data_IF_118427087775
#
_entry.id   IF_118427087775
#
_cell.length_a   1.000
_cell.length_b   1.000
_cell.length_c   1.000
_cell.angle_alpha   90.00
_cell.angle_beta   90.00
_cell.angle_gamma   90.00
#
_symmetry.space_group_name_H-M   'P 1'
#
loop_
_entity.id
_entity.type
_entity.pdbx_description
1 polymer ?
#
# COMPACT_ATOMS: atom_id res chain seq x y z
N UNK A 1 3.94 -20.12 -13.29
CA UNK A 1 4.41 -21.87 -13.06
C UNK A 1 3.19 -21.99 -11.82
N UNK A 2 3.13 -23.30 -11.84
CA UNK A 2 2.38 -23.87 -10.37
C UNK A 2 3.44 -24.53 -9.71
N UNK A 3 3.17 -24.95 -8.69
CA UNK A 3 3.76 -25.37 -7.40
C UNK A 3 4.18 -26.86 -7.99
N UNK A 4 3.56 -27.86 -8.80
CA UNK A 4 4.24 -29.14 -9.36
C UNK A 4 5.32 -28.38 -10.28
N UNK A 5 5.14 -27.79 -10.88
CA UNK A 5 6.28 -27.21 -11.74
C UNK A 5 7.42 -27.20 -11.10
N UNK A 6 7.43 -26.23 -10.22
CA UNK A 6 8.45 -25.15 -9.42
C UNK A 6 9.47 -26.65 -8.47
N UNK A 7 8.55 -27.72 -7.74
CA UNK A 7 8.66 -29.28 -7.43
C UNK A 7 9.71 -29.95 -8.44
N UNK A 8 9.61 -30.06 -9.71
CA UNK A 8 10.40 -30.53 -10.66
C UNK A 8 11.86 -30.03 -10.69
N UNK A 9 11.83 -29.22 -10.63
CA UNK A 9 13.14 -27.97 -10.51
C UNK A 9 13.99 -28.06 -9.19
N UNK A 10 12.71 -28.28 -8.12
CA UNK A 10 13.58 -28.06 -6.61
C UNK A 10 14.94 -29.27 -6.74
N UNK A 11 15.40 -29.17 -5.86
CA UNK A 11 16.85 -29.90 -5.55
C UNK A 11 16.23 -30.95 -4.06
N UNK A 12 16.80 -32.19 -4.02
CA UNK A 12 16.15 -32.97 -2.90
C UNK A 12 16.21 -32.26 -1.73
N UNK A 13 16.93 -31.71 -1.64
CA UNK A 13 17.34 -30.64 -0.12
C UNK A 13 16.31 -29.98 0.44
N UNK A 14 15.81 -29.20 -0.94
CA UNK A 14 14.54 -28.01 -1.02
C UNK A 14 13.33 -29.05 -0.97
N UNK A 15 13.08 -30.19 -1.54
CA UNK A 15 12.20 -31.03 -1.00
C UNK A 15 12.01 -31.64 0.02
N UNK A 16 12.99 -32.56 0.82
CA UNK A 16 13.32 -32.68 2.08
C UNK A 16 12.93 -32.17 3.00
N UNK A 17 13.20 -30.41 3.01
CA UNK A 17 13.09 -29.76 4.10
C UNK A 17 11.27 -29.14 3.80
N UNK A 18 11.00 -29.37 2.66
CA UNK A 18 9.38 -29.16 2.58
C UNK A 18 8.52 -29.96 3.38
N UNK A 19 8.88 -31.53 2.61
CA UNK A 19 8.51 -32.59 3.14
C UNK A 19 7.99 -32.94 4.76
N UNK A 20 9.12 -32.64 5.47
CA UNK A 20 9.70 -32.51 6.64
C UNK A 20 8.70 -31.47 7.35
N UNK A 21 8.19 -29.80 6.88
CA UNK A 21 7.27 -29.08 7.56
C UNK A 21 6.21 -29.55 7.68
N UNK A 22 5.52 -30.17 6.14
CA UNK A 22 4.36 -30.80 6.39
C UNK A 22 3.97 -31.99 6.72
N UNK A 23 5.26 -32.41 7.99
CA UNK A 23 4.98 -33.60 8.20
C UNK A 23 4.55 -35.11 7.25
N UNK A 24 5.30 -34.49 5.50
CA UNK A 24 4.85 -35.92 4.95
C UNK A 24 5.06 -36.97 5.12
N UNK A 25 4.64 -38.51 5.01
CA UNK A 25 4.68 -39.49 5.45
C UNK A 25 5.54 -39.97 4.09
N UNK A 26 6.92 -40.03 3.63
CA UNK A 26 7.60 -39.78 2.62
C UNK A 26 8.87 -40.73 2.57
N UNK A 27 9.05 -41.71 1.49
CA UNK A 27 10.77 -42.67 1.67
C UNK A 27 11.75 -41.64 1.49
N UNK A 28 12.00 -40.59 2.04
CA UNK A 28 13.46 -39.12 2.03
C UNK A 28 14.57 -39.15 0.64
N UNK A 29 14.62 -40.94 -0.16
CA UNK A 29 15.36 -41.04 -1.11
C UNK A 29 14.96 -41.02 -2.61
N UNK A 30 13.58 -40.89 -2.36
CA UNK A 30 12.92 -40.94 -4.28
C UNK A 30 12.52 -39.29 -4.42
N UNK A 31 12.94 -38.41 -4.98
CA UNK A 31 12.63 -36.57 -5.63
C UNK A 31 11.40 -36.97 -5.94
N UNK A 32 10.32 -38.21 -7.13
CA UNK A 32 9.22 -37.98 -7.37
C UNK A 32 8.46 -39.02 -6.11
N UNK A 33 8.49 -39.32 -4.76
CA UNK A 33 7.83 -39.67 -3.74
C UNK A 33 8.07 -38.75 -3.04
N UNK A 34 8.78 -37.62 -3.05
CA UNK A 34 8.89 -36.43 -2.21
C UNK A 34 7.94 -35.30 -3.02
N UNK A 35 7.96 -34.97 -4.21
CA UNK A 35 7.16 -34.42 -4.80
C UNK A 35 5.67 -34.46 -4.78
N UNK A 36 5.35 -36.02 -4.96
CA UNK A 36 3.72 -36.49 -5.05
C UNK A 36 3.31 -36.30 -3.71
N UNK A 37 4.28 -37.10 -2.37
CA UNK A 37 3.77 -36.69 -0.82
C UNK A 37 3.60 -35.15 -0.57
N UNK A 38 4.46 -34.15 -1.25
CA UNK A 38 4.39 -32.77 -0.82
C UNK A 38 2.79 -32.19 -1.84
N UNK A 39 2.78 -32.14 -2.90
CA UNK A 39 2.11 -32.04 -3.77
C UNK A 39 -0.14 -32.74 -2.72
N UNK A 40 0.33 -34.17 -2.29
CA UNK A 40 -0.92 -34.72 -1.90
C UNK A 40 -0.78 -33.65 -0.99
N UNK A 41 -0.59 -33.51 0.17
CA UNK A 41 -0.25 -32.43 1.54
C UNK A 41 -0.93 -31.40 1.47
N UNK A 42 -0.57 -30.32 0.73
CA UNK A 42 -0.15 -28.98 0.55
C UNK A 42 -1.60 -28.87 0.05
N UNK A 43 -1.92 -29.70 -1.02
CA UNK A 43 -3.20 -29.31 -1.74
C UNK A 43 -4.59 -29.78 -0.87
N UNK A 44 -4.08 -30.22 0.16
CA UNK A 44 -5.15 -30.29 1.28
C UNK A 44 -5.40 -28.88 1.73
N UNK A 45 -6.88 -28.67 1.96
CA UNK A 45 -7.43 -27.19 2.05
C UNK A 45 -7.50 -26.98 3.75
N UNK A 46 -7.67 -27.87 4.43
CA UNK A 46 -7.81 -28.22 6.10
C UNK A 46 -5.85 -27.56 6.49
N UNK A 47 -5.07 -28.37 5.90
CA UNK A 47 -3.42 -28.23 6.14
C UNK A 47 -2.89 -26.84 5.60
N UNK A 48 -3.23 -26.22 4.51
CA UNK A 48 -3.11 -25.48 4.43
C UNK A 48 -3.98 -23.61 4.86
N UNK A 49 -4.99 -24.07 5.30
CA UNK A 49 -5.62 -23.17 6.29
C UNK A 49 -5.20 -22.99 7.65
N UNK A 50 -4.63 -24.07 7.94
CA UNK A 50 -3.80 -24.56 9.43
C UNK A 50 -2.48 -23.61 9.27
N UNK A 51 -1.93 -23.86 8.25
CA UNK A 51 -0.96 -23.32 8.12
C UNK A 51 -0.89 -21.72 8.08
N UNK A 52 -1.93 -20.66 7.37
CA UNK A 52 -2.21 -19.52 7.15
C UNK A 52 -2.57 -19.06 8.84
N UNK A 53 -3.55 -19.92 9.58
CA UNK A 53 -4.13 -20.04 10.84
C UNK A 53 -2.59 -19.36 11.81
N UNK A 54 -1.76 -20.12 11.66
CA UNK A 54 -0.21 -20.09 12.99
C UNK A 54 0.38 -19.33 12.44
N UNK A 55 0.50 -18.67 11.34
CA UNK A 55 1.46 -17.55 10.94
C UNK A 55 1.16 -16.23 11.89
N UNK A 56 2.37 -15.57 12.26
CA UNK A 56 2.87 -14.38 12.56
C UNK A 56 2.28 -13.46 11.93
N UNK A 57 1.64 -12.64 12.36
CA UNK A 57 1.17 -11.25 11.68
C UNK A 57 2.18 -10.69 10.88
N UNK A 58 3.06 -10.66 10.90
CA UNK A 58 4.45 -9.94 10.09
C UNK A 58 4.72 -11.07 8.96
N UNK A 59 4.30 -12.47 8.71
CA UNK A 59 4.58 -13.21 7.90
C UNK A 59 3.47 -12.72 6.84
N UNK A 60 1.91 -12.93 7.60
CA UNK A 60 0.90 -12.95 6.66
C UNK A 60 1.31 -11.44 6.07
N UNK A 61 1.12 -10.00 6.76
CA UNK A 61 1.61 -8.93 5.93
C UNK A 61 2.68 -9.23 4.67
N UNK A 62 3.81 -9.54 4.78
CA UNK A 62 4.94 -10.12 3.84
C UNK A 62 4.01 -11.11 2.56
N UNK A 63 3.67 -12.31 2.95
CA UNK A 63 2.87 -12.28 2.22
C UNK A 63 2.12 -11.77 1.40
N UNK A 64 1.18 -11.25 1.91
CA UNK A 64 0.14 -9.89 1.27
C UNK A 64 0.74 -9.46 0.57
N UNK A 65 1.62 -8.65 0.85
CA UNK A 65 2.80 -7.65 -0.22
C UNK A 65 3.23 -8.10 -1.56
N UNK A 66 3.01 -9.80 -1.84
CA UNK A 66 3.51 -10.88 -2.87
C UNK A 66 2.14 -11.04 -3.30
N UNK A 67 0.83 -11.49 -3.35
CA UNK A 67 -0.33 -12.06 -3.57
C UNK A 67 -0.90 -10.95 -4.57
N UNK A 68 -0.75 -9.45 -4.69
CA UNK A 68 -1.54 -8.48 -6.01
C UNK A 68 -0.49 -8.32 -6.77
N UNK A 69 1.02 -8.55 -6.28
CA UNK A 69 2.51 -7.98 -7.82
C UNK A 69 1.75 -8.82 -8.55
N UNK A 70 1.88 -8.48 -9.93
CA UNK A 70 1.95 -8.68 -11.55
C UNK A 70 3.14 -9.11 -11.68
N UNK A 71 3.99 -9.19 -10.57
CA UNK A 71 5.50 -9.45 -10.78
C UNK A 71 5.62 -10.98 -10.41
N UNK A 72 6.21 -11.73 -11.22
CA UNK A 72 6.37 -13.36 -10.81
C UNK A 72 7.58 -13.52 -10.26
N UNK A 73 8.32 -12.83 -10.06
CA UNK A 73 10.20 -13.04 -9.68
C UNK A 73 10.23 -11.31 -8.85
N UNK A 74 10.93 -11.66 -7.88
CA UNK A 74 11.45 -11.01 -7.02
C UNK A 74 12.92 -11.21 -6.93
N UNK A 75 14.04 -10.15 -6.62
CA UNK A 75 15.23 -10.62 -6.36
C UNK A 75 15.52 -10.44 -4.58
N UNK A 76 16.51 -10.66 -4.32
CA UNK A 76 16.98 -11.17 -2.91
C UNK A 76 16.35 -9.84 -2.15
N UNK A 77 16.50 -8.55 -2.75
CA UNK A 77 17.01 -7.52 -1.76
C UNK A 77 15.70 -7.09 -2.00
N UNK A 78 15.14 -7.06 -2.90
CA UNK A 78 13.09 -6.92 -3.04
C UNK A 78 12.65 -7.26 -1.41
N UNK A 79 12.55 -8.70 -1.48
CA UNK A 79 11.84 -9.39 -0.66
C UNK A 79 12.36 -9.19 1.26
N UNK A 80 14.09 -8.91 0.83
CA UNK A 80 13.93 -8.04 2.32
C UNK A 80 13.50 -7.18 2.79
N UNK A 81 13.62 -6.32 1.89
CA UNK A 81 12.90 -4.83 1.91
C UNK A 81 11.24 -4.90 1.94
N UNK A 82 10.61 -5.72 1.41
CA UNK A 82 9.48 -6.27 2.01
C UNK A 82 8.88 -7.34 3.15
N UNK A 83 9.99 -7.64 3.61
CA UNK A 83 9.92 -8.07 4.69
C UNK A 83 10.24 -7.64 6.03
N UNK A 84 11.40 -6.56 5.70
CA UNK A 84 10.99 -5.09 6.63
C UNK A 84 9.96 -3.96 6.50
N UNK A 85 9.32 -3.62 5.48
CA UNK A 85 8.07 -3.24 4.95
C UNK A 85 7.11 -3.91 6.18
N UNK A 86 7.06 -5.51 6.26
CA UNK A 86 5.81 -5.95 7.47
C UNK A 86 5.89 -6.14 8.39
N UNK A 87 7.36 -6.23 8.82
CA UNK A 87 7.54 -5.61 10.38
C UNK A 87 6.81 -4.01 10.41
N UNK A 88 6.03 -3.79 11.03
CA UNK A 88 5.58 -2.83 11.94
C UNK A 88 6.68 -2.49 13.02
N UNK A 89 7.82 -1.87 13.27
CA UNK A 89 8.27 -1.55 14.24
C UNK A 89 7.31 -0.68 15.16
N UNK A 90 7.43 -0.77 16.89
CA UNK A 90 6.66 0.19 17.32
C UNK A 90 7.00 1.53 17.01
N UNK A 91 6.04 2.11 17.10
CA UNK A 91 6.15 4.13 16.84
C UNK A 91 6.99 4.67 17.76
N UNK A 92 7.55 3.59 18.86
CA UNK A 92 8.64 4.73 19.61
C UNK A 92 10.25 4.40 19.12
N UNK A 93 10.25 3.11 18.35
CA UNK A 93 11.89 3.57 17.56
C UNK A 93 12.10 3.68 16.29
N UNK A 94 10.53 4.56 15.11
CA UNK A 94 10.49 5.17 14.15
C UNK A 94 11.04 6.78 14.98
N UNK A 95 10.64 7.20 15.70
CA UNK A 95 10.28 8.48 16.48
C UNK A 95 12.32 8.87 16.95
N UNK A 96 13.04 7.21 17.21
CA UNK A 96 14.57 7.28 17.28
C UNK A 96 15.01 7.06 16.05
N UNK A 97 14.76 7.04 14.51
CA UNK A 97 15.50 6.24 13.12
C UNK A 97 14.80 7.88 12.42
N UNK A 98 14.26 8.87 12.97
CA UNK A 98 14.32 10.09 12.26
C UNK A 98 14.87 11.30 12.65
N UNK A 99 15.44 10.80 13.78
CA UNK A 99 16.17 12.00 14.11
C UNK A 99 18.07 11.74 13.25
N UNK A 100 18.28 10.66 13.14
CA UNK A 100 19.73 10.59 13.08
C UNK A 100 19.65 10.65 11.62
N UNK A 101 19.11 10.77 10.46
CA UNK A 101 18.74 11.00 9.05
C UNK A 101 18.83 12.76 8.63
N UNK A 102 18.71 13.26 9.83
CA UNK A 102 18.26 15.14 8.92
C UNK A 102 19.77 16.07 9.32
N UNK A 103 21.26 15.41 10.02
CA UNK A 103 22.19 16.10 10.05
C UNK A 103 23.26 16.17 9.21
N UNK A 104 23.27 16.42 8.27
CA UNK A 104 24.01 16.80 6.68
C UNK A 104 23.89 17.88 6.06
N UNK A 105 23.85 18.89 7.19
CA UNK A 105 24.24 20.65 6.59
C UNK A 105 25.93 21.12 7.72
N UNK A 106 26.94 20.59 7.08
CA UNK A 106 28.10 21.49 7.14
C UNK A 106 28.15 22.41 8.69
N UNK A 107 29.24 22.07 9.22
CA UNK A 107 29.53 22.74 10.25
C UNK A 107 30.78 24.11 10.01
N UNK A 108 30.51 25.46 10.49
CA UNK A 108 31.38 26.37 10.77
C UNK A 108 31.80 26.50 11.86
N UNK A 109 33.66 25.98 12.02
CA UNK A 109 34.38 26.65 13.17
C UNK A 109 33.90 26.46 14.71
N UNK A 110 34.56 26.20 15.52
CA UNK A 110 35.75 26.96 16.23
C UNK A 110 36.58 25.91 17.03
N UNK A 111 37.69 25.89 17.19
CA UNK A 111 38.94 25.42 17.84
C UNK A 111 38.85 25.32 19.47
N UNK A 112 38.80 24.58 19.88
CA UNK A 112 40.10 24.70 20.99
C UNK A 112 40.13 23.10 21.44
N UNK A 113 41.86 22.82 21.73
CA UNK A 113 42.45 21.72 21.97
C UNK A 113 42.33 21.37 23.90
N UNK A 114 42.25 20.72 24.13
CA UNK A 114 43.63 19.48 25.11
C UNK A 114 43.33 18.70 26.36
N UNK A 115 43.75 18.21 26.42
CA UNK A 115 44.58 16.62 27.32
C UNK A 115 43.87 15.40 27.79
N UNK A 116 44.41 14.44 27.19
CA UNK A 116 44.87 13.55 27.80
C UNK A 116 43.98 13.14 29.37
N UNK A 117 43.76 11.59 29.39
CA UNK A 117 44.06 10.53 30.29
C UNK A 117 43.97 9.59 29.91
N UNK A 118 45.07 8.54 30.14
CA UNK A 118 45.01 7.04 30.48
C UNK A 118 45.25 7.08 31.42
N UNK A 119 44.22 5.61 32.42
CA UNK A 119 44.86 4.90 33.21
C UNK A 119 43.56 4.20 34.28
N UNK A 120 43.37 2.72 33.89
CA UNK A 120 43.08 1.67 35.18
C UNK A 120 41.92 1.29 35.08
N UNK A 121 41.53 -0.09 34.44
CA UNK A 121 41.24 -1.10 34.73
C UNK A 121 40.66 -0.52 36.10
N UNK A 122 38.89 -1.37 36.62
CA UNK A 122 38.84 -2.15 38.12
C UNK A 122 37.57 -2.85 37.70
N UNK A 123 37.67 -3.84 37.84
CA UNK A 123 36.56 -5.24 37.65
C UNK A 123 35.61 -4.62 38.40
N UNK A 124 34.22 -5.02 37.80
CA UNK A 124 32.69 -5.10 38.49
C UNK A 124 32.15 -6.04 37.95
N UNK A 125 32.34 -7.80 38.34
CA UNK A 125 31.70 -8.67 37.84
C UNK A 125 30.00 -8.40 38.20
N UNK A 126 29.02 -8.04 38.06
CA UNK A 126 27.71 -8.57 38.49
C UNK A 126 26.62 -9.26 37.37
N UNK A 127 26.82 -10.67 37.60
CA UNK A 127 25.80 -11.47 37.09
C UNK A 127 24.73 -11.10 37.17
N UNK A 128 23.96 -9.83 35.90
CA UNK A 128 22.39 -9.68 35.80
C UNK A 128 21.95 -10.92 34.86
N UNK A 129 20.92 -11.77 35.61
CA UNK A 129 20.86 -12.64 34.37
C UNK A 129 20.29 -11.99 33.38
N UNK A 130 20.63 -12.52 32.23
CA UNK A 130 19.91 -12.96 30.88
C UNK A 130 18.85 -13.35 30.98
N UNK A 131 17.69 -12.55 30.81
CA UNK A 131 16.29 -12.91 30.16
C UNK A 131 16.90 -13.31 28.96
N UNK A 132 16.38 -14.69 28.72
CA UNK A 132 16.37 -15.33 26.85
C UNK A 132 15.42 -13.78 26.36
N UNK A 133 16.42 -13.21 25.40
CA UNK A 133 15.48 -12.03 24.73
C UNK A 133 15.79 -13.25 23.31
N UNK A 134 14.43 -13.20 23.03
CA UNK A 134 14.11 -13.92 21.58
C UNK A 134 14.65 -13.30 20.41
N UNK A 135 15.73 -14.05 20.32
CA UNK A 135 16.37 -13.72 18.90
C UNK A 135 15.72 -13.54 17.56
N UNK A 136 15.45 -12.33 17.49
CA UNK A 136 14.58 -12.00 16.48
C UNK A 136 14.72 -12.23 15.17
N UNK A 137 14.04 -13.81 14.40
CA UNK A 137 14.56 -13.76 12.96
C UNK A 137 14.57 -12.65 12.24
N UNK A 138 16.00 -12.85 11.33
CA UNK A 138 16.59 -11.61 10.59
C UNK A 138 15.37 -11.76 9.42
N UNK A 139 15.73 -10.88 8.72
CA UNK A 139 14.82 -10.58 7.14
C UNK A 139 14.98 -12.17 6.22
N UNK A 140 16.12 -12.53 6.24
CA UNK A 140 16.85 -13.55 5.58
C UNK A 140 16.43 -14.89 6.28
N UNK A 141 15.26 -14.70 7.65
CA UNK A 141 15.28 -16.10 8.32
C UNK A 141 14.11 -16.00 7.73
N UNK A 142 13.08 -15.36 7.31
CA UNK A 142 11.86 -15.01 7.05
C UNK A 142 11.73 -15.14 5.44
N UNK A 143 12.64 -15.18 5.17
CA UNK A 143 12.52 -15.77 3.30
C UNK A 143 12.89 -17.15 3.19
N UNK A 144 13.71 -17.84 4.43
CA UNK A 144 14.36 -19.35 4.31
C UNK A 144 12.95 -19.83 5.23
N UNK A 145 12.49 -19.45 5.94
CA UNK A 145 11.06 -20.02 6.70
C UNK A 145 10.07 -20.12 5.10
N UNK A 146 9.63 -19.00 3.81
CA UNK A 146 8.65 -19.35 3.20
C UNK A 146 9.58 -19.97 1.98
N UNK A 147 10.49 -20.13 1.98
CA UNK A 147 11.16 -21.84 1.06
C UNK A 147 11.13 -22.93 1.75
N UNK A 148 11.04 -22.88 2.90
CA UNK A 148 10.83 -24.24 3.89
C UNK A 148 9.34 -24.63 3.52
N UNK A 149 8.32 -23.96 3.52
CA UNK A 149 7.14 -23.84 3.60
C UNK A 149 6.94 -24.23 2.02
N UNK A 150 7.73 -24.65 1.16
CA UNK A 150 7.50 -24.24 -0.54
C UNK A 150 6.81 -23.24 -0.98
N UNK A 151 6.32 -22.07 -0.14
CA UNK A 151 6.09 -20.92 -1.19
C UNK A 151 6.69 -19.92 -1.74
N UNK A 152 7.80 -20.22 -1.53
CA UNK A 152 9.02 -19.56 -2.29
C UNK A 152 9.97 -20.65 -2.76
N UNK A 153 10.46 -20.16 -4.45
CA UNK A 153 11.47 -20.70 -4.92
C UNK A 153 12.27 -20.06 -5.80
N UNK A 154 13.81 -20.53 -6.04
CA UNK A 154 14.61 -20.21 -6.92
C UNK A 154 13.89 -20.36 -8.12
N UNK A 155 14.54 -19.56 -9.13
CA UNK A 155 14.30 -19.56 -10.48
C UNK A 155 14.88 -20.39 -11.31
N UNK A 156 14.85 -21.35 -12.48
CA UNK A 156 15.08 -22.16 -12.86
C UNK A 156 15.88 -22.36 -13.68
N UNK A 157 16.32 -21.25 -14.92
CA UNK A 157 16.88 -21.32 -15.66
C UNK A 157 17.30 -19.52 -16.39
N UNK A 158 18.60 -19.12 -17.23
CA UNK A 158 19.37 -17.95 -17.25
C UNK A 158 19.40 -17.11 -16.38
N UNK A 159 19.09 -15.48 -16.92
CA UNK A 159 18.67 -14.64 -15.83
C UNK A 159 17.96 -14.39 -14.46
N UNK A 160 16.78 -15.50 -14.84
CA UNK A 160 16.26 -15.81 -13.39
C UNK A 160 16.85 -16.27 -12.54
N UNK A 161 17.96 -17.00 -12.13
CA UNK A 161 18.29 -18.42 -11.60
C UNK A 161 18.19 -17.77 -10.25
N UNK A 162 18.61 -16.59 -10.27
CA UNK A 162 18.86 -15.63 -9.06
C UNK A 162 17.36 -15.04 -8.56
N UNK A 163 16.22 -14.77 -8.89
CA UNK A 163 15.39 -14.51 -8.49
C UNK A 163 14.25 -15.30 -7.61
N UNK A 164 13.33 -15.18 -6.80
CA UNK A 164 12.54 -15.47 -6.03
C UNK A 164 11.15 -15.43 -6.73
N UNK A 165 10.56 -16.91 -6.67
CA UNK A 165 9.24 -16.76 -7.40
C UNK A 165 8.08 -17.78 -6.80
N UNK A 166 7.10 -16.95 -6.57
CA UNK A 166 5.81 -17.69 -5.80
C UNK A 166 4.65 -18.36 -6.61
N UNK A 167 4.63 -19.99 -6.68
CA UNK A 167 4.05 -20.47 -7.40
C UNK A 167 1.96 -19.71 -7.57
N UNK A 168 1.76 -19.92 -8.83
CA UNK A 168 0.71 -19.21 -9.23
C UNK A 168 -0.44 -20.17 -8.31
N UNK A 169 -0.84 -21.38 -8.33
CA UNK A 169 -1.69 -21.81 -7.66
C UNK A 169 -1.57 -21.41 -6.79
N UNK A 170 -0.96 -21.54 -5.55
CA UNK A 170 -0.59 -21.59 -4.42
C UNK A 170 -0.73 -19.81 -4.07
N UNK A 171 -0.43 -18.54 -4.93
CA UNK A 171 -0.51 -17.51 -4.95
C UNK A 171 -2.30 -17.43 -4.87
N UNK A 172 -3.18 -18.22 -5.75
CA UNK A 172 -4.29 -18.32 -5.62
C UNK A 172 -5.37 -18.64 -4.50
N UNK A 173 -4.97 -19.89 -4.23
CA UNK A 173 -5.15 -20.30 -2.86
C UNK A 173 -4.96 -19.73 -1.51
N UNK A 174 -3.66 -18.88 -1.72
CA UNK A 174 -3.80 -17.52 -0.91
C UNK A 174 -4.44 -16.77 -0.78
N UNK A 175 -5.07 -16.03 -1.64
CA UNK A 175 -5.95 -14.96 -1.69
C UNK A 175 -7.52 -16.09 -1.31
N UNK A 176 -7.94 -16.87 -1.63
CA UNK A 176 -8.90 -17.79 -1.56
C UNK A 176 -9.07 -17.93 -0.19
N UNK A 177 -8.17 -18.36 0.93
CA UNK A 177 -8.14 -18.72 2.35
C UNK A 177 -8.18 -17.67 2.95
N UNK A 178 -7.13 -16.13 2.60
CA UNK A 178 -6.86 -14.58 3.06
C UNK A 178 -8.28 -14.12 3.11
N UNK A 179 -9.29 -14.45 1.64
CA UNK A 179 -10.44 -13.76 1.63
C UNK A 179 -11.36 -14.41 2.36
N UNK A 180 -11.39 -15.94 3.09
CA UNK A 180 -12.27 -16.55 3.78
C UNK A 180 -12.29 -15.97 5.34
N UNK A 181 -10.92 -15.62 5.28
CA UNK A 181 -10.37 -15.49 6.95
C UNK A 181 -11.08 -13.76 6.97
N UNK A 182 -11.19 -13.20 6.32
CA UNK A 182 -11.41 -11.87 6.29
C UNK A 182 -13.01 -10.93 6.43
N UNK A 183 -13.36 -11.94 5.47
CA UNK A 183 -15.06 -12.12 4.80
C UNK A 183 -15.42 -12.74 6.55
N UNK A 184 -14.61 -13.94 7.18
CA UNK A 184 -15.58 -14.41 8.39
C UNK A 184 -15.56 -13.30 9.72
N UNK A 185 -14.40 -12.45 9.27
CA UNK A 185 -14.64 -10.62 10.24
C UNK A 185 -15.30 -9.69 10.18
N UNK A 186 -15.96 -9.74 9.19
CA UNK A 186 -16.91 -8.38 8.37
C UNK A 186 -18.22 -9.18 9.00
N UNK A 187 -19.08 -7.83 9.39
CA UNK A 187 -20.46 -7.91 9.40
C UNK A 187 -20.90 -7.01 7.85
N UNK A 188 -21.89 -7.97 7.29
CA UNK A 188 -22.53 -7.96 5.70
C UNK A 188 -24.04 -7.39 6.67
N UNK A 189 -25.12 -6.14 6.19
CA UNK A 189 -26.23 -6.01 6.58
C UNK A 189 -27.23 -6.30 6.09
N UNK A 190 -27.28 -7.09 4.75
CA UNK A 190 -27.72 -8.28 4.34
C UNK A 190 -28.71 -7.27 3.15
N UNK A 191 -29.37 -6.24 3.17
CA UNK A 191 -30.08 -5.14 2.95
C UNK A 191 -29.71 -3.84 2.79
N UNK A 192 -30.33 -3.03 1.90
CA UNK A 192 -29.52 -1.81 1.42
C UNK A 192 -29.91 -0.54 2.55
N UNK A 193 -29.10 0.27 2.65
CA UNK A 193 -28.59 1.21 3.63
C UNK A 193 -30.20 2.36 3.14
N UNK A 194 -30.70 3.07 4.24
CA UNK A 194 -31.84 3.98 4.14
C UNK A 194 -31.22 5.32 2.77
N UNK A 195 -29.95 5.39 3.06
CA UNK A 195 -29.43 7.00 2.17
C UNK A 195 -28.07 6.18 1.51
N UNK A 196 -27.53 6.49 0.71
CA UNK A 196 -25.67 6.65 0.33
C UNK A 196 -25.34 7.65 -0.56
N UNK A 197 -24.11 7.64 -0.69
CA UNK A 197 -23.87 8.51 -1.42
C UNK A 197 -22.40 7.81 -2.20
N UNK A 198 -22.49 8.39 -3.91
CA UNK A 198 -22.09 7.69 -5.30
C UNK A 198 -21.67 8.94 -5.39
N UNK A 199 -20.37 8.93 -5.91
CA UNK A 199 -19.94 10.25 -6.84
C UNK A 199 -19.60 9.97 -8.34
N UNK A 200 -19.52 8.43 -8.43
CA UNK A 200 -19.56 8.01 -9.74
C UNK A 200 -18.26 8.75 -10.79
N UNK A 201 -18.75 9.65 -11.67
CA UNK A 201 -17.39 9.34 -12.45
C UNK A 201 -17.21 11.30 -12.30
N UNK A 202 -17.32 11.95 -11.33
CA UNK A 202 -18.02 13.49 -11.05
C UNK A 202 -16.14 13.72 -11.26
N UNK A 203 -15.08 13.34 -10.76
CA UNK A 203 -13.74 13.20 -10.61
C UNK A 203 -13.06 14.02 -11.84
N UNK A 204 -13.63 12.74 -12.82
CA UNK A 204 -13.02 13.01 -14.41
C UNK A 204 -13.54 14.17 -14.59
N UNK A 205 -14.98 14.48 -14.40
CA UNK A 205 -15.35 16.04 -14.94
C UNK A 205 -14.65 17.33 -14.02
N UNK A 206 -14.71 16.60 -12.71
CA UNK A 206 -13.73 18.38 -12.22
C UNK A 206 -12.14 18.37 -12.91
N UNK A 207 -11.61 17.48 -13.19
CA UNK A 207 -10.68 17.79 -13.83
C UNK A 207 -10.62 18.79 -15.25
N UNK A 208 -12.38 18.27 -16.07
CA UNK A 208 -12.31 19.47 -17.10
C UNK A 208 -12.57 20.96 -16.52
N UNK A 209 -13.18 21.04 -15.32
CA UNK A 209 -13.24 22.29 -14.74
C UNK A 209 -12.26 22.80 -14.26
N UNK A 210 -11.30 22.64 -13.86
CA UNK A 210 -10.08 23.15 -12.82
C UNK A 210 -9.44 23.53 -14.26
N UNK A 211 -9.16 22.59 -15.62
CA UNK A 211 -8.27 23.30 -16.87
C UNK A 211 -9.14 24.35 -17.26
N UNK A 212 -10.71 24.45 -17.76
CA UNK A 212 -11.69 25.79 -17.95
C UNK A 212 -11.43 26.56 -17.19
N UNK A 213 -11.22 26.30 -15.95
CA UNK A 213 -11.25 27.54 -14.81
C UNK A 213 -9.90 28.19 -14.89
N UNK A 214 -8.92 27.48 -14.97
CA UNK A 214 -7.59 27.98 -15.04
C UNK A 214 -7.37 29.01 -16.43
N UNK A 215 -7.82 28.26 -17.50
CA UNK A 215 -8.16 29.14 -18.95
C UNK A 215 -8.58 30.38 -18.77
N UNK A 216 -9.87 30.47 -18.05
CA UNK A 216 -10.97 31.78 -18.04
C UNK A 216 -10.58 32.43 -16.89
N UNK A 217 -9.39 32.88 -15.83
CA UNK A 217 -9.19 33.58 -15.03
C UNK A 217 -7.30 33.90 -15.04
N UNK A 218 -7.20 34.55 -14.22
CA UNK A 218 -6.17 34.96 -13.89
C UNK A 218 -6.07 34.37 -12.52
N UNK A 219 -5.15 33.47 -12.12
CA UNK A 219 -5.11 32.99 -10.79
C UNK A 219 -3.54 33.30 -10.53
N UNK A 220 -3.48 33.98 -9.48
CA UNK A 220 -2.33 34.78 -8.93
C UNK A 220 -1.81 33.72 -7.75
N UNK A 221 -0.49 32.95 -7.50
CA UNK A 221 -0.29 32.27 -6.89
C UNK A 221 0.37 32.96 -5.36
N UNK A 222 0.32 32.80 -3.93
CA UNK A 222 0.77 33.11 -3.31
C UNK A 222 2.43 32.83 -3.20
N UNK A 223 3.08 33.40 -2.42
CA UNK A 223 4.94 33.60 -2.62
C UNK A 223 5.05 31.70 -2.06
N UNK A 224 4.44 31.33 -1.26
CA UNK A 224 4.63 29.30 -1.46
C UNK A 224 3.65 28.58 -2.46
N UNK A 225 3.41 29.62 -3.97
CA UNK A 225 2.85 28.51 -4.80
C UNK A 225 1.80 28.30 -5.02
N UNK A 226 1.05 28.27 -4.14
CA UNK A 226 -0.70 27.67 -4.01
C UNK A 226 -1.55 29.12 -4.31
N UNK A 227 -3.40 28.79 -4.20
CA UNK A 227 -4.06 29.46 -4.82
C UNK A 227 -4.65 30.39 -3.77
N UNK A 228 -5.04 31.52 -4.06
CA UNK A 228 -5.45 31.95 -2.83
C UNK A 228 -6.91 31.37 -2.22
N UNK A 229 -7.41 31.92 -0.93
CA UNK A 229 -8.59 30.89 -1.13
C UNK A 229 -9.88 31.23 -1.83
N UNK A 230 -10.00 32.63 -2.13
CA UNK A 230 -11.06 33.06 -3.30
C UNK A 230 -11.24 32.10 -4.36
N UNK A 231 -10.28 32.03 -4.70
CA UNK A 231 -9.68 30.87 -6.09
C UNK A 231 -9.90 29.53 -6.02
N UNK A 232 -9.32 29.33 -4.88
CA UNK A 232 -9.83 27.78 -4.16
C UNK A 232 -11.43 27.59 -3.90
N UNK A 233 -12.39 28.13 -3.44
CA UNK A 233 -13.99 29.04 -3.22
C UNK A 233 -14.48 28.72 -4.87
N UNK A 234 -14.05 29.19 -5.46
CA UNK A 234 -14.55 29.79 -6.78
C UNK A 234 -14.43 28.38 -7.45
N UNK A 235 -13.63 27.68 -6.74
CA UNK A 235 -13.30 26.42 -8.35
C UNK A 235 -13.60 25.09 -7.35
N UNK A 236 -13.61 25.46 -5.86
CA UNK A 236 -14.91 24.00 -5.53
C UNK A 236 -16.41 24.54 -5.51
N UNK A 237 -16.87 25.72 -6.40
CA UNK A 237 -18.48 26.13 -6.29
C UNK A 237 -18.93 24.95 -7.83
N UNK A 238 -18.01 24.84 -8.58
CA UNK A 238 -17.85 24.10 -9.92
C UNK A 238 -17.51 22.58 -9.90
N UNK A 239 -17.49 22.64 -8.88
CA UNK A 239 -17.02 20.52 -8.98
C UNK A 239 -17.94 20.05 -8.67
N UNK A 240 -18.46 19.02 -9.19
CA UNK A 240 -19.57 18.20 -8.72
C UNK A 240 -19.38 17.83 -7.36
N UNK A 241 -18.25 17.39 -6.45
CA UNK A 241 -18.21 17.67 -5.03
C UNK A 241 -17.69 18.83 -4.40
N UNK A 242 -18.83 19.54 -3.23
CA UNK A 242 -18.42 20.44 -2.82
C UNK A 242 -17.47 19.75 -1.11
N UNK A 243 -16.16 19.93 -1.73
CA UNK A 243 -15.49 19.87 -0.16
C UNK A 243 -14.83 21.06 1.00
N UNK A 244 -15.25 20.78 2.17
CA UNK A 244 -14.63 21.79 3.05
C UNK A 244 -13.14 22.11 2.70
N UNK A 245 -12.92 23.54 3.02
CA UNK A 245 -11.33 24.15 2.65
C UNK A 245 -10.73 23.52 4.60
N UNK A 246 -9.45 23.22 4.27
CA UNK A 246 -8.90 22.88 5.72
C UNK A 246 -8.94 24.09 6.45
N UNK A 247 -9.20 24.01 8.07
CA UNK A 247 -9.05 24.85 8.59
C UNK A 247 -7.98 25.94 9.22
N UNK A 248 -8.25 27.14 9.13
CA UNK A 248 -6.48 27.53 9.73
C UNK A 248 -6.22 27.14 10.84
N UNK A 249 -4.68 26.37 11.02
CA UNK A 249 -4.05 26.22 12.62
C UNK A 249 -4.70 24.75 12.42
N UNK A 250 -5.55 24.29 11.48
CA UNK A 250 -5.76 22.69 11.46
C UNK A 250 -4.39 22.19 11.17
N UNK A 251 -3.85 21.07 12.20
CA UNK A 251 -2.60 20.29 12.02
C UNK A 251 -3.18 19.21 10.62
N UNK A 252 -2.65 19.33 9.52
CA UNK A 252 -2.90 18.22 8.57
C UNK A 252 -1.45 17.70 7.74
N UNK A 253 -1.65 16.18 7.81
CA UNK A 253 -0.66 15.61 6.69
C UNK A 253 -1.50 14.63 5.84
N UNK A 254 -0.77 14.50 4.36
CA UNK A 254 -1.33 13.87 3.56
C UNK A 254 -0.44 13.79 2.52
N UNK A 255 -1.01 13.19 1.58
CA UNK A 255 0.20 12.93 0.24
C UNK A 255 0.07 13.50 -1.10
N UNK A 256 0.93 14.50 -1.91
CA UNK A 256 0.97 14.79 -3.07
C UNK A 256 1.51 16.23 -2.76
N UNK A 257 1.50 17.79 -3.61
CA UNK A 257 2.53 18.50 -3.19
C UNK A 257 1.34 19.26 -2.32
N UNK A 258 0.20 19.50 -2.89
CA UNK A 258 -0.87 20.47 -2.07
C UNK A 258 -1.57 20.19 -1.04
N UNK A 259 -1.19 18.98 -0.30
CA UNK A 259 -2.40 18.29 0.18
C UNK A 259 -2.72 19.17 1.36
N UNK A 260 -1.48 20.05 1.51
CA UNK A 260 -1.72 21.12 3.39
C UNK A 260 -2.94 21.97 2.97
N UNK A 261 -2.62 22.74 1.63
CA UNK A 261 -3.37 24.04 1.55
C UNK A 261 -4.79 23.23 0.81
N UNK A 262 -4.81 22.41 -0.34
CA UNK A 262 -6.17 22.23 -0.68
C UNK A 262 -6.80 20.92 0.35
N UNK A 263 -8.52 20.73 0.21
CA UNK A 263 -8.80 19.66 0.34
C UNK A 263 -8.06 17.92 -0.76
N UNK A 264 -9.00 17.08 -0.29
CA UNK A 264 -8.34 15.99 -0.01
C UNK A 264 -8.37 15.19 -2.08
N UNK A 265 -9.48 15.97 -2.31
CA UNK A 265 -9.96 15.80 -3.62
C UNK A 265 -8.99 16.71 -4.51
N UNK A 266 -9.92 17.84 -4.43
CA UNK A 266 -8.59 19.02 -5.31
C UNK A 266 -7.31 18.92 -5.16
N UNK A 267 -6.70 18.49 -4.05
CA UNK A 267 -5.14 18.22 -3.89
C UNK A 267 -4.68 16.93 -5.41
N UNK A 268 -5.60 16.31 -5.09
CA UNK A 268 -5.33 14.87 -5.88
C UNK A 268 -5.48 15.60 -7.67
N UNK A 269 -6.64 16.41 -7.68
CA UNK A 269 -6.84 16.79 -9.45
C UNK A 269 -6.06 17.76 -9.32
N UNK A 270 -5.32 18.82 -8.90
CA UNK A 270 -4.02 20.02 -8.92
C UNK A 270 -2.86 18.72 -9.36
N UNK A 271 -2.52 17.89 -8.38
CA UNK A 271 -1.26 17.16 -8.27
C UNK A 271 -1.31 16.09 -9.97
N UNK A 272 -2.25 15.98 -10.33
CA UNK A 272 -2.49 15.43 -11.77
C UNK A 272 -2.53 15.89 -12.68
N UNK A 273 -3.39 17.35 -12.71
CA UNK A 273 -3.09 18.11 -14.24
C UNK A 273 -1.93 18.55 -14.12
N UNK A 274 -0.77 19.05 -12.75
CA UNK A 274 0.74 19.22 -13.13
C UNK A 274 1.37 18.62 -13.69
N UNK A 275 1.23 17.11 -12.93
CA UNK A 275 1.69 15.39 -13.39
C UNK A 275 1.34 15.62 -15.01
N UNK A 276 0.57 15.60 -15.21
CA UNK A 276 0.39 15.71 -16.50
C UNK A 276 1.07 16.64 -17.35
N UNK A 277 1.20 17.94 -17.01
CA UNK A 277 2.20 18.70 -17.78
C UNK A 277 0.94 19.77 -18.05
N UNK A 278 -0.26 19.74 -17.82
CA UNK A 278 -1.23 20.55 -18.29
C UNK A 278 -1.27 21.98 -17.75
N UNK A 279 -1.39 21.78 -16.15
CA UNK A 279 -0.91 23.33 -15.58
C UNK A 279 0.51 23.93 -15.25
N UNK A 280 1.16 24.65 -15.02
CA UNK A 280 2.34 25.17 -14.65
C UNK A 280 1.96 26.38 -13.99
N UNK A 281 3.14 26.19 -12.71
CA UNK A 281 2.89 27.31 -11.74
C UNK A 281 4.16 28.27 -12.28
N UNK A 282 3.76 29.76 -12.27
CA UNK A 282 4.79 30.62 -12.71
C UNK A 282 5.24 31.36 -11.79
N UNK A 283 5.84 32.49 -11.72
CA UNK A 283 6.10 33.49 -11.20
C UNK A 283 5.12 34.71 -10.88
N UNK A 284 4.05 34.78 -12.20
CA UNK A 284 3.05 35.47 -12.17
C UNK A 284 1.33 34.97 -12.28
N UNK A 285 1.24 33.17 -12.07
CA UNK A 285 0.50 32.66 -11.35
C UNK A 285 0.41 30.89 -11.92
N UNK A 286 -0.81 30.61 -11.91
CA UNK A 286 -0.93 29.76 -12.25
C UNK A 286 -1.28 29.82 -13.52
N UNK A 287 -0.87 28.89 -14.50
CA UNK A 287 -1.38 29.05 -16.46
C UNK A 287 -1.57 27.57 -16.78
N UNK A 288 -2.32 27.30 -18.01
CA UNK A 288 -2.50 26.18 -18.88
C UNK A 288 -0.92 26.46 -19.57
N UNK A 289 0.03 25.42 -19.52
CA UNK A 289 0.50 25.01 -20.66
C UNK A 289 -0.04 24.61 -22.19
N UNK A 290 0.65 24.10 -23.12
CA UNK A 290 0.53 24.29 -24.08
C UNK A 290 -0.56 22.86 -24.59
N UNK A 291 -0.18 21.93 -24.04
CA UNK A 291 -0.58 20.41 -23.31
C UNK A 291 -2.17 20.74 -22.61
N UNK A 292 -2.07 21.28 -21.92
CA UNK A 292 -3.06 21.59 -20.73
C UNK A 292 -4.42 22.35 -22.21
N UNK A 293 -3.99 23.78 -22.46
CA UNK A 293 -5.45 24.45 -23.79
C UNK A 293 -5.18 23.44 -24.75
N UNK A 294 -5.14 22.43 -25.13
CA UNK A 294 -5.35 21.28 -25.91
C UNK A 294 -6.68 20.55 -25.47
N UNK A 295 -5.81 19.94 -23.85
CA UNK A 295 -7.14 19.29 -23.40
C UNK A 295 -8.03 19.95 -22.73
N UNK A 296 -7.69 21.31 -22.54
CA UNK A 296 -8.57 21.48 -22.54
C UNK A 296 -10.11 22.12 -23.08
N UNK A 297 -9.48 22.15 -24.51
CA UNK A 297 -10.42 22.57 -25.86
C UNK A 297 -11.49 21.21 -26.14
N UNK A 298 -10.79 20.09 -25.69
CA UNK A 298 -11.07 18.63 -26.03
C UNK A 298 -12.57 18.59 -24.96
N UNK A 299 -12.46 19.43 -23.75
CA UNK A 299 -13.73 19.45 -22.98
C UNK A 299 -14.37 17.61 -22.40
N UNK A 300 -13.47 16.98 -22.79
CA UNK A 300 -13.67 15.09 -22.51
C UNK A 300 -13.27 15.10 -21.08
N UNK A 301 -14.68 14.15 -20.20
CA UNK A 301 -13.85 14.26 -18.74
C UNK A 301 -12.57 13.38 -18.56
N UNK A 302 -12.16 13.27 -17.91
CA UNK A 302 -10.88 12.83 -17.54
C UNK A 302 -11.21 10.96 -16.72
N UNK A 303 -10.48 9.79 -17.60
CA UNK A 303 -11.10 8.41 -17.35
C UNK A 303 -10.49 8.22 -16.22
N UNK A 304 -11.93 7.69 -15.41
CA UNK A 304 -11.40 7.12 -13.86
C UNK A 304 -10.03 5.93 -13.62
N UNK A 305 -9.83 5.30 -14.71
CA UNK A 305 -8.45 4.41 -14.52
C UNK A 305 -7.36 5.25 -14.41
N UNK A 306 -7.17 6.34 -15.25
CA UNK A 306 -5.73 7.15 -14.88
C UNK A 306 -5.88 8.07 -13.52
N UNK A 307 -7.26 8.40 -13.45
CA UNK A 307 -7.15 9.18 -11.97
C UNK A 307 -6.75 8.05 -10.96
N UNK A 308 -7.27 6.80 -11.09
CA UNK A 308 -6.93 5.71 -9.90
C UNK A 308 -5.69 5.03 -10.07
N UNK A 309 -5.11 5.35 -11.19
CA UNK A 309 -3.44 4.55 -11.72
C UNK A 309 -2.54 5.44 -10.62
N UNK A 310 -2.88 6.97 -11.15
CA UNK A 310 -2.02 7.93 -10.26
C UNK A 310 -2.46 8.41 -9.20
N UNK A 311 -3.52 8.07 -8.23
CA UNK A 311 -3.50 7.91 -6.76
C UNK A 311 -2.88 6.57 -6.61
N UNK A 312 -2.87 5.70 -7.17
CA UNK A 312 -2.01 4.45 -6.34
C UNK A 312 -0.81 4.85 -6.11
N UNK A 313 -0.28 5.26 -7.64
CA UNK A 313 1.08 5.55 -7.67
C UNK A 313 1.40 6.47 -6.46
N UNK A 314 1.09 7.84 -6.76
CA UNK A 314 1.30 8.79 -5.47
C UNK A 314 0.95 8.53 -4.34
N UNK A 315 0.52 7.39 -3.83
CA UNK A 315 0.69 7.06 -2.26
C UNK A 315 0.92 5.83 -2.33
N UNK A 316 1.80 4.93 -2.94
CA UNK A 316 2.47 3.73 -3.03
C UNK A 316 3.57 4.33 -1.92
N UNK A 317 4.29 5.03 -1.79
CA UNK A 317 5.50 5.80 -0.78
C UNK A 317 4.87 5.36 0.23
N UNK A 318 3.76 6.21 0.96
CA UNK A 318 3.52 6.67 2.32
C UNK A 318 2.95 5.22 2.79
N UNK A 319 2.33 4.17 1.48
CA UNK A 319 1.24 2.74 1.66
C UNK A 319 1.90 1.80 0.87
N UNK A 320 3.09 1.12 0.79
CA UNK A 320 3.62 0.35 0.31
C UNK A 320 2.44 -1.03 -0.48
N UNK A 321 1.86 -1.26 0.53
CA UNK A 321 1.03 -2.33 -0.09
C UNK A 321 -0.60 -1.87 -0.31
N UNK A 322 -0.76 -0.94 -0.55
CA UNK A 322 -1.73 -0.36 -1.24
C UNK A 322 -2.73 -0.88 -1.69
N UNK A 323 -1.90 -1.09 -2.98
CA UNK A 323 -2.66 -2.44 -3.95
C UNK A 323 -3.55 -3.70 -3.18
N UNK A 324 -2.83 -4.21 -1.99
CA UNK A 324 -3.30 -5.93 -1.88
C UNK A 324 -4.52 -5.02 -0.98
N UNK A 325 -3.72 -4.08 -0.33
CA UNK A 325 -5.12 -3.13 0.80
C UNK A 325 -6.52 -3.18 -0.22
N UNK A 326 -6.46 -2.48 -1.41
CA UNK A 326 -7.71 -2.13 -1.94
C UNK A 326 -7.96 -3.00 -3.00
N UNK A 327 -7.57 -3.99 -3.42
CA UNK A 327 -8.18 -5.51 -3.14
C UNK A 327 -8.64 -6.54 -2.52
N UNK A 328 -8.90 -5.95 -0.92
CA UNK A 328 -9.11 -6.25 0.33
C UNK A 328 -10.90 -5.59 0.30
N UNK A 329 -10.28 -4.66 0.52
CA UNK A 329 -11.91 -3.72 0.63
C UNK A 329 -12.83 -3.84 -0.85
N UNK A 330 -12.45 -4.31 -2.35
CA UNK A 330 -12.81 -5.35 -3.12
C UNK A 330 -13.67 -5.79 -3.05
N UNK A 331 -12.78 -7.15 -2.26
CA UNK A 331 -13.61 -8.37 -2.16
C UNK A 331 -14.45 -8.56 -0.71
N UNK A 332 -14.04 -7.62 0.22
CA UNK A 332 -15.25 -6.94 1.27
C UNK A 332 -16.40 -6.42 1.22
N UNK A 333 -16.45 -5.46 0.40
CA UNK A 333 -16.80 -4.68 -0.26
C UNK A 333 -17.87 -5.12 -1.79
N UNK A 334 -18.19 -6.48 -1.92
CA UNK A 334 -19.11 -6.49 -2.99
C UNK A 334 -20.32 -6.84 -2.56
N UNK A 335 -20.62 -6.67 -1.45
CA UNK A 335 -22.13 -6.43 -0.52
C UNK A 335 -22.10 -5.08 0.58
N UNK A 336 -22.91 -4.43 0.92
CA UNK A 336 -23.01 -4.08 1.93
C UNK A 336 -22.16 -4.50 3.22
N UNK A 337 -21.47 -3.66 3.54
CA UNK A 337 -20.73 -3.85 4.58
C UNK A 337 -20.35 -2.93 5.99
N UNK A 338 -20.24 -3.33 7.01
CA UNK A 338 -20.02 -2.23 8.23
C UNK A 338 -18.46 -1.73 8.36
N UNK A 339 -18.75 -0.57 8.30
CA UNK A 339 -17.69 0.26 8.00
C UNK A 339 -16.79 -0.23 9.49
N UNK A 340 -16.97 0.06 10.27
CA UNK A 340 -15.92 -0.46 11.60
C UNK A 340 -15.81 -2.06 11.39
N UNK A 341 -16.47 -2.82 11.14
CA UNK A 341 -15.73 -4.30 11.13
C UNK A 341 -14.81 -4.41 9.90
N UNK A 342 -14.94 -3.47 8.87
CA UNK A 342 -13.72 -3.40 7.51
C UNK A 342 -12.97 -2.55 8.00
N UNK A 343 -12.89 -1.94 8.88
CA UNK A 343 -11.67 -0.96 9.35
C UNK A 343 -10.57 -1.37 10.43
N UNK A 344 -11.72 -2.06 11.44
CA UNK A 344 -11.17 -3.23 12.22
C UNK A 344 -10.29 -4.43 11.71
N UNK A 345 -10.39 -5.01 10.72
CA UNK A 345 -10.22 -6.27 9.70
C UNK A 345 -9.13 -5.83 9.10
N UNK A 346 -9.07 -4.71 8.34
CA UNK A 346 -8.03 -4.41 7.65
C UNK A 346 -6.39 -3.24 8.40
N UNK A 347 -7.08 -2.72 9.13
CA UNK A 347 -6.14 -2.04 10.05
C UNK A 347 -4.90 -2.68 10.37
N UNK A 348 -4.84 -3.81 10.65
CA UNK A 348 -3.56 -4.90 11.24
C UNK A 348 -2.13 -5.04 10.53
N UNK A 349 -2.92 -4.25 8.23
CA UNK A 349 -2.58 -4.76 7.80
C UNK A 349 -1.80 -3.49 7.00
N UNK A 350 -1.92 -2.61 8.16
CA UNK A 350 -1.39 -0.62 7.43
C UNK A 350 -0.51 -0.21 8.43
N UNK A 351 0.44 -0.18 7.54
CA UNK A 351 1.80 0.64 8.09
C UNK A 351 1.47 2.25 8.74
N UNK A 352 2.06 2.93 9.97
CA UNK A 352 1.59 4.04 10.31
C UNK A 352 2.44 4.67 9.13
N UNK A 353 2.44 5.73 8.80
CA UNK A 353 3.85 6.79 7.98
C UNK A 353 3.94 8.17 8.88
N UNK A 354 4.39 8.20 9.19
CA UNK A 354 5.23 9.78 10.14
C UNK A 354 4.62 9.19 11.38
N UNK A 355 3.33 11.05 10.92
CA UNK A 355 2.47 11.18 11.14
C UNK A 355 1.09 10.76 10.95
N UNK A 356 0.38 10.29 10.10
CA UNK A 356 -0.54 9.23 9.69
C UNK A 356 -0.63 7.75 10.09
N UNK A 357 -1.94 7.48 11.19
CA UNK A 357 -1.92 6.82 11.82
C UNK A 357 -2.77 5.61 11.03
N UNK A 358 -2.79 4.35 11.33
CA UNK A 358 -3.16 3.53 10.29
C UNK A 358 -4.97 3.76 9.75
N UNK A 359 -5.70 4.44 11.06
CA UNK A 359 -7.10 4.55 11.14
C UNK A 359 -6.77 5.75 9.84
N UNK A 360 -6.50 6.28 10.43
CA UNK A 360 -6.92 7.98 9.39
C UNK A 360 -6.26 7.19 7.56
N UNK A 361 -5.26 6.56 7.96
CA UNK A 361 -4.78 6.05 6.73
C UNK A 361 -5.74 5.14 5.80
N UNK A 362 -6.54 4.19 6.20
CA UNK A 362 -7.91 3.56 6.05
C UNK A 362 -8.87 4.48 5.81
N UNK A 363 -9.19 5.37 6.23
CA UNK A 363 -10.51 6.07 6.59
C UNK A 363 -10.22 6.99 5.92
N UNK A 364 -9.19 7.91 5.47
CA UNK A 364 -9.37 9.16 4.76
C UNK A 364 -8.23 9.20 3.35
N UNK A 365 -7.43 8.51 3.40
CA UNK A 365 -6.43 8.39 2.43
C UNK A 365 -6.96 7.03 1.41
N UNK A 366 -7.34 5.75 1.83
CA UNK A 366 -8.17 4.81 0.91
C UNK A 366 -9.64 4.50 0.88
N UNK A 367 -10.00 4.37 1.73
CA UNK A 367 -11.96 4.67 1.69
C UNK A 367 -12.49 5.37 1.24
N UNK A 368 -11.91 6.70 1.44
CA UNK A 368 -12.67 8.19 1.22
C UNK A 368 -11.96 8.62 -0.21
N UNK A 369 -11.00 8.33 -0.73
CA UNK A 369 -10.30 8.69 -2.02
C UNK A 369 -10.88 7.42 -3.02
N UNK A 370 -11.21 6.08 -2.44
CA UNK A 370 -12.42 5.50 -3.39
C UNK A 370 -13.08 5.96 -4.09
N UNK A 371 -13.90 6.28 -2.78
CA UNK A 371 -15.36 7.35 -2.99
C UNK A 371 -15.14 8.53 -4.12
N UNK A 372 -14.11 8.76 -3.60
CA UNK A 372 -13.98 10.21 -4.69
C UNK A 372 -14.13 9.71 -5.88
N UNK A 373 -12.86 8.52 -6.15
CA UNK A 373 -12.38 8.46 -7.04
C UNK A 373 -13.94 7.51 -8.05
N UNK A 374 -14.88 7.31 -7.05
CA UNK A 374 -16.14 6.60 -7.73
C UNK A 374 -16.16 4.90 -7.70
N UNK A 375 -14.89 4.43 -6.81
CA UNK A 375 -15.36 2.91 -6.75
C UNK A 375 -15.94 2.69 -5.72
N UNK A 376 -15.93 3.27 -4.66
CA UNK A 376 -17.09 3.03 -3.69
C UNK A 376 -18.18 3.63 -3.50
N UNK A 377 -19.26 3.12 -2.45
CA UNK A 377 -19.95 4.14 -1.80
C UNK A 377 -20.17 4.03 -0.60
N UNK A 378 -20.51 5.24 0.36
CA UNK A 378 -20.75 5.22 1.76
C UNK A 378 -22.42 5.47 2.09
N UNK A 379 -23.20 4.58 2.67
CA UNK A 379 -24.52 4.96 3.14
C UNK A 379 -24.50 4.52 4.35
N UNK A 380 -25.43 5.06 5.16
CA UNK A 380 -25.90 5.16 6.69
C UNK A 380 -26.86 4.18 6.48
N UNK A 381 -27.02 3.49 7.40
CA UNK A 381 -27.62 2.12 8.11
C UNK A 381 -28.23 2.31 9.48
N UNK A 382 -29.07 2.01 9.88
CA UNK A 382 -30.31 2.55 10.85
C UNK A 382 -29.68 1.28 12.09
N UNK A 383 -29.13 0.26 11.58
CA UNK A 383 -28.49 -0.86 12.72
C UNK A 383 -27.11 -0.72 12.77
N UNK A 384 -26.26 -0.37 12.16
CA UNK A 384 -24.71 -1.00 11.70
C UNK A 384 -24.02 -0.10 11.11
N UNK A 385 -24.62 2.00 11.33
CA UNK A 385 -24.11 2.78 11.20
C UNK A 385 -23.65 2.94 9.38
N UNK A 386 -22.36 3.73 9.68
CA UNK A 386 -21.68 3.99 7.99
C UNK A 386 -21.76 2.35 7.74
N UNK A 387 -22.42 1.89 6.26
CA UNK A 387 -21.60 0.76 5.47
C UNK A 387 -20.81 1.21 4.22
N UNK A 388 -19.87 0.06 3.81
CA UNK A 388 -19.80 0.87 2.49
C UNK A 388 -19.73 -0.55 1.48
N UNK A 389 -19.54 -0.12 0.44
CA UNK A 389 -20.12 -0.91 -0.93
C UNK A 389 -18.80 -0.56 -2.17
N UNK A 390 -18.42 -1.76 -2.99
CA UNK A 390 -17.29 -1.22 -3.67
C UNK A 390 -18.63 -1.01 -5.17
N UNK A 391 -18.51 -0.32 -6.11
CA UNK A 391 -19.38 -0.12 -7.23
C UNK A 391 -18.70 -1.13 -8.48
N UNK A 392 -19.94 -1.37 -9.13
CA UNK A 392 -19.34 -1.72 -10.57
C UNK A 392 -18.04 -1.49 -11.00
N UNK A 393 -17.82 -0.20 -11.29
CA UNK A 393 -16.61 0.52 -11.92
C UNK A 393 -15.08 -0.20 -10.75
N UNK A 394 -15.78 0.25 -9.61
CA UNK A 394 -14.74 0.06 -8.44
C UNK A 394 -14.03 -1.57 -8.95
N UNK A 395 -15.00 -2.58 -8.95
CA UNK A 395 -14.34 -3.67 -9.32
C UNK A 395 -13.51 -4.21 -10.23
N UNK A 396 -14.00 -4.07 -11.53
CA UNK A 396 -13.43 -4.04 -12.87
C UNK A 396 -12.06 -3.01 -13.01
N UNK A 397 -11.82 -2.01 -12.49
CA UNK A 397 -10.75 -1.44 -12.57
C UNK A 397 -9.66 -2.12 -11.09
N UNK A 398 -10.09 -2.60 -10.18
CA UNK A 398 -9.27 -3.41 -8.90
C UNK A 398 -8.68 -4.85 -10.02
N UNK A 399 -9.67 -5.13 -10.25
CA UNK A 399 -9.56 -6.29 -10.73
C UNK A 399 -8.10 -6.36 -12.11
N UNK A 400 -7.58 -5.29 -12.36
CA UNK A 400 -6.24 -4.70 -12.85
C UNK A 400 -6.38 -4.96 -14.53
N UNK A 401 -7.60 -5.03 -14.79
CA UNK A 401 -8.69 -4.50 -15.99
C UNK A 401 -7.95 -3.51 -16.86
N UNK A 402 -7.57 -2.65 -16.60
CA UNK A 402 -6.50 -1.65 -17.18
C UNK A 402 -5.33 -1.52 -16.81
N UNK A 403 -4.62 -0.39 -18.09
CA UNK A 403 -3.19 -0.91 -18.35
C UNK A 403 -1.82 0.27 -17.87
N UNK A 404 -0.95 -0.42 -17.45
CA UNK A 404 0.06 0.85 -17.48
C UNK A 404 1.12 1.29 -15.84
N UNK A 405 2.21 0.48 -15.40
CA UNK A 405 3.16 0.77 -14.17
C UNK A 405 3.71 1.53 -14.86
N UNK A 406 4.07 3.00 -15.12
CA UNK A 406 5.27 3.67 -14.92
C UNK A 406 5.74 4.34 -13.96
N UNK A 407 7.28 4.47 -13.19
CA UNK A 407 7.43 5.52 -11.87
C UNK A 407 7.07 7.19 -12.38
N UNK A 408 6.39 7.86 -11.49
CA UNK A 408 6.52 9.30 -11.38
C UNK A 408 7.52 9.90 -10.58
N UNK A 409 8.65 10.87 -11.16
CA UNK A 409 9.06 11.46 -9.91
C UNK A 409 8.04 12.99 -9.89
N UNK A 410 7.88 13.05 -9.04
CA UNK A 410 7.22 14.05 -8.73
C UNK A 410 8.61 15.60 -8.04
N UNK A 411 8.99 16.56 -8.91
CA UNK A 411 9.86 17.43 -8.72
C UNK A 411 8.93 18.59 -8.07
N UNK A 412 9.70 19.00 -6.77
CA UNK A 412 8.99 20.21 -5.64
C UNK A 412 8.92 21.07 -6.83
#
# INVERSE_FOLDING_TARGET
MNLADMLSYADIGQLSRIATTYQCECNGNSKNDLIQSILSTVNRRDVFEAQIGAMKLEDLRFINSLLFDARDAFSLEELVARVQQSRFVSSAEEAKQGEDDGSKALPVSKKTETAKNKAAKLSNKSRASKEKQVQEDGPRDTISRFKQYGWLFNGYAGPDRYLFQVPADLKERFKETMERRLVSQVVYTGDEPHAYRDEQMLMGEDVAQLLTYVHLNEIPLTSEGFMYKRNVLQLLELFGVKEQLPVKGEWRFGYGRRMKEYPNRLSLLYDYCFYKGWITETSTGLELTAAGKERQELRTPEASDKLYQFWLRLYKGPIPNIRSIVHWIDKLGRSWVSADTMHSTLKPYIKPFYYDQPETILEQRLISMLMHLGLLRIGDHHEHGQVIRMTPLGRTMVAGLSIDDEAIILNS
#
